data_IF_217625891786
#
_entry.id   IF_217625891786
#
_cell.length_a   1.000
_cell.length_b   1.000
_cell.length_c   1.000
_cell.angle_alpha   90.00
_cell.angle_beta   90.00
_cell.angle_gamma   90.00
#
_symmetry.space_group_name_H-M   'P 1'
#
loop_
_entity.id
_entity.type
_entity.pdbx_description
1 polymer ?
#
# COMPACT_ATOMS: atom_id res chain seq x y z
N UNK A 1 25.88 -28.57 -10.81
CA UNK A 1 25.28 -27.43 -10.17
C UNK A 1 25.65 -27.47 -8.22
N UNK A 2 26.14 -26.45 -8.30
CA UNK A 2 26.66 -26.60 -6.88
C UNK A 2 25.74 -26.79 -6.02
N UNK A 3 25.46 -27.60 -4.28
CA UNK A 3 24.54 -27.32 -3.42
C UNK A 3 24.23 -26.03 -2.87
N UNK A 4 23.01 -25.63 -2.51
CA UNK A 4 22.57 -24.64 -2.33
C UNK A 4 23.25 -24.12 -0.91
N UNK A 5 23.97 -25.40 -0.40
CA UNK A 5 24.44 -24.66 1.52
C UNK A 5 26.04 -24.31 0.71
N UNK A 6 26.48 -24.64 -0.32
CA UNK A 6 27.80 -23.86 -0.57
C UNK A 6 27.74 -22.76 -1.03
N UNK A 7 26.83 -22.16 -1.58
CA UNK A 7 26.57 -21.23 -2.41
C UNK A 7 25.54 -19.99 -2.00
N UNK A 8 24.94 -20.34 -0.46
CA UNK A 8 24.52 -19.37 0.32
C UNK A 8 24.57 -19.47 1.80
N UNK A 9 25.26 -18.76 2.24
CA UNK A 9 25.73 -18.05 3.93
C UNK A 9 24.26 -17.96 4.55
N UNK A 10 23.82 -18.52 5.73
CA UNK A 10 23.15 -18.07 6.83
C UNK A 10 23.52 -16.91 6.89
N UNK A 11 22.84 -16.10 7.87
CA UNK A 11 22.66 -14.67 8.23
C UNK A 11 23.41 -15.11 9.50
N UNK A 12 24.26 -14.03 10.11
CA UNK A 12 24.66 -13.98 11.59
C UNK A 12 23.44 -14.64 12.63
N UNK A 13 22.59 -13.89 12.74
CA UNK A 13 21.65 -14.40 13.75
C UNK A 13 21.17 -15.84 13.58
N UNK A 14 20.61 -16.22 12.67
CA UNK A 14 20.66 -18.02 12.17
C UNK A 14 22.31 -18.50 12.26
N UNK A 15 23.20 -18.40 12.67
CA UNK A 15 25.11 -19.12 12.12
C UNK A 15 24.80 -18.96 13.88
N UNK A 16 24.20 -18.02 14.73
CA UNK A 16 24.54 -17.71 16.16
C UNK A 16 23.30 -19.04 16.59
N UNK A 17 22.57 -19.40 16.07
CA UNK A 17 21.65 -20.28 16.68
C UNK A 17 20.22 -19.57 17.52
N UNK A 18 20.03 -18.32 16.88
CA UNK A 18 18.65 -17.29 17.43
C UNK A 18 17.63 -18.32 16.92
N UNK A 19 16.82 -18.25 17.96
CA UNK A 19 15.34 -18.83 18.07
C UNK A 19 14.41 -17.66 17.28
N UNK A 20 13.78 -18.18 16.29
CA UNK A 20 12.71 -16.64 15.31
C UNK A 20 11.76 -17.44 15.84
N UNK A 21 10.72 -16.58 16.37
CA UNK A 21 8.88 -16.57 16.53
C UNK A 21 8.45 -16.78 15.09
N UNK A 22 7.55 -17.46 14.85
CA UNK A 22 7.31 -17.53 13.76
C UNK A 22 6.11 -16.09 12.79
N UNK A 23 5.68 -15.18 13.95
CA UNK A 23 5.27 -14.07 14.10
C UNK A 23 6.33 -12.86 13.46
N UNK A 24 7.36 -13.15 13.70
CA UNK A 24 8.37 -12.34 13.25
C UNK A 24 8.57 -12.38 11.67
N UNK A 25 7.72 -13.20 11.35
CA UNK A 25 7.78 -13.62 9.27
C UNK A 25 7.16 -12.89 9.06
N UNK A 26 5.52 -12.51 9.53
CA UNK A 26 4.36 -12.13 9.17
C UNK A 26 4.07 -10.20 9.15
N UNK A 27 4.47 -10.08 7.88
CA UNK A 27 4.00 -8.13 7.63
C UNK A 27 2.83 -7.88 7.75
N UNK A 28 2.38 -6.99 8.43
CA UNK A 28 1.34 -6.42 9.03
C UNK A 28 1.28 -4.88 8.50
N UNK A 29 0.73 -4.12 7.62
CA UNK A 29 1.08 -3.04 6.61
C UNK A 29 0.84 -2.03 8.10
N UNK A 30 -0.55 -2.29 8.99
CA UNK A 30 -0.54 -1.56 9.98
C UNK A 30 0.00 -1.26 10.81
N UNK A 31 0.44 -2.43 11.29
CA UNK A 31 1.73 -2.25 12.28
C UNK A 31 3.14 -1.10 11.88
N UNK A 32 3.41 -1.65 9.92
CA UNK A 32 4.61 -1.33 9.55
C UNK A 32 4.22 0.80 9.82
N UNK A 33 3.00 0.75 9.69
CA UNK A 33 2.41 2.37 9.56
C UNK A 33 2.60 3.15 10.91
N UNK A 34 2.25 2.00 11.83
CA UNK A 34 1.99 2.82 13.09
C UNK A 34 3.50 2.57 14.08
N UNK A 35 4.88 1.91 13.17
CA UNK A 35 5.66 2.03 13.68
C UNK A 35 6.23 0.95 14.76
N UNK A 36 5.01 -0.18 14.95
CA UNK A 36 4.95 -1.34 15.78
C UNK A 36 5.73 -2.47 15.44
N UNK A 37 5.72 -2.43 14.02
CA UNK A 37 5.86 -3.41 13.63
C UNK A 37 7.42 -4.00 13.84
N UNK A 38 8.16 -5.32 13.78
CA UNK A 38 9.43 -6.11 14.14
C UNK A 38 10.46 -4.86 12.97
N UNK A 39 11.40 -4.71 14.01
CA UNK A 39 12.78 -3.45 12.79
C UNK A 39 12.76 -4.24 11.74
N UNK A 40 12.81 -5.16 11.45
CA UNK A 40 12.81 -5.71 9.86
C UNK A 40 11.87 -5.43 8.98
N UNK A 41 10.80 -4.82 9.42
CA UNK A 41 9.76 -4.23 8.88
C UNK A 41 9.33 -2.80 8.90
N UNK A 42 9.68 -2.26 10.07
CA UNK A 42 9.34 -0.80 10.66
C UNK A 42 10.84 0.01 10.24
N UNK A 43 12.09 -0.33 10.29
CA UNK A 43 13.14 0.58 9.62
C UNK A 43 13.67 0.14 8.53
N UNK A 44 13.14 1.29 7.27
CA UNK A 44 13.39 1.20 6.08
C UNK A 44 14.57 1.08 6.05
N UNK A 45 15.72 1.29 6.32
CA UNK A 45 17.16 0.60 5.79
C UNK A 45 17.40 -0.97 5.80
N UNK A 46 17.05 -1.63 7.13
CA UNK A 46 16.79 -2.95 7.65
C UNK A 46 15.63 -3.55 6.25
N UNK A 47 14.45 -3.07 6.53
CA UNK A 47 13.75 -3.74 5.64
C UNK A 47 14.29 -3.91 4.08
N UNK A 48 14.69 -2.98 3.33
CA UNK A 48 15.49 -3.26 1.89
C UNK A 48 16.44 -3.78 2.03
N UNK A 49 17.20 -3.86 3.09
CA UNK A 49 18.49 -5.00 3.06
C UNK A 49 18.29 -6.18 3.44
N UNK A 50 16.76 -6.25 3.79
CA UNK A 50 16.12 -8.15 3.61
C UNK A 50 15.15 -7.98 2.49
N UNK A 51 14.99 -6.89 1.42
CA UNK A 51 13.90 -7.52 0.74
C UNK A 51 14.18 -7.83 -0.59
N UNK A 52 14.42 -9.01 -1.05
CA UNK A 52 14.97 -9.37 -2.64
C UNK A 52 14.52 -8.26 -3.68
N UNK A 53 14.52 -7.56 -4.51
CA UNK A 53 13.87 -7.12 -5.53
C UNK A 53 13.71 -7.68 -6.70
N UNK A 54 11.99 -8.79 -6.74
CA UNK A 54 11.88 -9.54 -7.37
C UNK A 54 11.47 -8.52 -8.67
N UNK A 55 11.52 -9.18 -10.01
CA UNK A 55 11.07 -9.15 -11.04
C UNK A 55 9.65 -8.47 -11.20
N UNK A 56 8.93 -8.49 -10.51
CA UNK A 56 7.47 -8.27 -10.32
C UNK A 56 7.62 -7.30 -9.23
N UNK A 57 8.10 -7.13 -8.31
CA UNK A 57 8.23 -6.37 -7.16
C UNK A 57 9.22 -4.78 -8.02
N UNK A 58 9.84 -4.89 -9.03
CA UNK A 58 10.50 -3.59 -9.69
C UNK A 58 9.79 -3.08 -10.73
N UNK A 59 9.06 -4.07 -11.22
CA UNK A 59 7.65 -3.32 -12.27
C UNK A 59 6.75 -2.43 -11.58
N UNK A 60 6.26 -3.43 -10.39
CA UNK A 60 5.35 -2.42 -9.76
C UNK A 60 5.51 -1.21 -9.13
N UNK A 61 6.65 -1.46 -8.60
CA UNK A 61 7.42 -0.31 -7.88
C UNK A 61 7.84 0.60 -8.99
N UNK A 62 8.18 0.64 -9.68
CA UNK A 62 8.66 1.36 -10.79
C UNK A 62 7.76 1.94 -11.34
N UNK A 63 6.41 1.18 -11.85
CA UNK A 63 5.02 1.81 -12.65
C UNK A 63 4.84 2.97 -11.20
N UNK A 64 4.74 2.87 -9.75
CA UNK A 64 4.71 3.70 -9.00
C UNK A 64 4.96 4.96 -9.16
N UNK A 65 6.42 4.58 -9.12
CA UNK A 65 7.31 5.53 -8.63
C UNK A 65 7.24 6.83 -9.98
N UNK A 66 7.14 6.26 -11.44
CA UNK A 66 7.13 7.19 -12.39
C UNK A 66 5.36 7.50 -12.25
N UNK A 67 4.75 6.76 -11.85
CA UNK A 67 3.51 7.66 -11.81
C UNK A 67 3.29 9.32 -10.72
N UNK A 68 4.10 8.92 -9.48
CA UNK A 68 4.33 9.68 -8.24
C UNK A 68 4.84 11.12 -9.25
N UNK A 69 5.90 10.58 -9.68
CA UNK A 69 7.04 11.77 -10.36
C UNK A 69 6.10 12.45 -11.41
N UNK A 70 4.30 11.69 -12.02
CA UNK A 70 3.94 12.87 -13.00
C UNK A 70 4.23 12.09 -14.20
N UNK A 71 4.87 11.18 -14.26
CA UNK A 71 4.38 10.58 -15.40
C UNK A 71 3.39 9.72 -16.26
N UNK A 72 2.73 10.10 -17.34
CA UNK A 72 1.01 9.27 -17.34
C UNK A 72 1.12 8.19 -18.52
N UNK A 73 2.75 7.99 -19.19
CA UNK A 73 2.59 6.98 -20.19
C UNK A 73 3.32 5.93 -20.04
N UNK A 74 2.60 4.62 -20.16
CA UNK A 74 2.74 3.49 -19.70
C UNK A 74 2.80 3.15 -17.99
N UNK A 75 1.80 3.98 -17.64
CA UNK A 75 2.00 3.56 -15.91
C UNK A 75 0.46 3.31 -15.59
N UNK A 76 0.26 3.49 -14.30
CA UNK A 76 -1.13 2.89 -13.91
C UNK A 76 -1.55 3.65 -13.12
N UNK A 77 -2.75 4.16 -13.22
CA UNK A 77 -3.25 5.17 -11.97
C UNK A 77 -4.41 4.38 -10.70
N UNK A 78 -4.33 3.24 -11.15
CA UNK A 78 -5.07 2.07 -10.13
C UNK A 78 -4.35 0.62 -10.58
N UNK A 79 -3.54 0.04 -9.74
CA UNK A 79 -3.03 -1.07 -9.90
C UNK A 79 -3.40 -2.38 -9.12
N UNK A 80 -3.48 -3.35 -9.60
CA UNK A 80 -4.24 -4.48 -7.97
C UNK A 80 -3.41 -5.46 -8.48
N UNK A 81 -2.72 -5.88 -7.17
CA UNK A 81 -2.28 -6.79 -6.71
C UNK A 81 -2.60 -8.43 -6.68
N UNK A 82 -3.08 -8.96 -7.51
CA UNK A 82 -3.84 -10.01 -7.54
C UNK A 82 -2.53 -11.42 -7.63
N UNK A 83 -2.35 -12.10 -6.21
CA UNK A 83 -1.36 -13.46 -5.83
C UNK A 83 -1.76 -14.29 -5.17
N UNK A 84 -1.78 -15.79 -4.91
CA UNK A 84 -2.12 -16.55 -3.81
C UNK A 84 -1.40 -16.10 -2.54
N UNK A 85 -1.81 -16.55 -1.69
CA UNK A 85 -1.52 -16.29 -0.13
C UNK A 85 0.06 -16.84 -0.36
N UNK A 86 0.46 -15.85 1.38
CA UNK A 86 2.27 -16.05 0.39
C UNK A 86 3.03 -15.36 -0.60
N UNK A 87 2.13 -14.70 -1.52
CA UNK A 87 2.95 -14.00 -2.75
C UNK A 87 3.32 -12.37 -2.76
N UNK A 88 3.54 -11.97 -1.62
CA UNK A 88 4.33 -11.07 -1.20
C UNK A 88 3.17 -9.53 -1.38
N UNK A 89 2.62 -9.43 -1.39
CA UNK A 89 1.43 -8.16 -2.02
C UNK A 89 1.34 -7.09 -0.80
N UNK A 90 1.53 -7.87 0.90
CA UNK A 90 1.44 -7.04 1.84
C UNK A 90 2.76 -6.26 1.94
N UNK A 91 3.88 -7.13 1.90
CA UNK A 91 5.26 -6.86 1.41
C UNK A 91 5.58 -6.24 0.21
N UNK A 92 4.85 -5.94 -1.06
CA UNK A 92 4.83 -4.71 -2.05
C UNK A 92 4.66 -3.57 -1.58
N UNK A 93 3.23 -3.76 -0.59
CA UNK A 93 2.56 -2.46 -0.27
C UNK A 93 3.44 -1.64 0.76
N UNK A 94 4.33 -2.73 1.89
CA UNK A 94 5.03 -1.80 2.79
C UNK A 94 6.55 -1.35 1.80
N UNK A 95 7.07 -1.78 0.70
CA UNK A 95 7.90 -1.55 0.12
C UNK A 95 7.72 0.25 -0.64
N UNK A 96 6.20 0.11 -1.02
CA UNK A 96 5.90 1.21 -1.75
C UNK A 96 5.35 2.29 -0.71
N UNK A 97 5.34 2.09 0.55
CA UNK A 97 5.08 2.71 1.80
C UNK A 97 6.19 3.71 1.97
N UNK A 98 7.43 2.43 2.54
CA UNK A 98 8.44 3.12 2.67
C UNK A 98 9.62 3.94 1.90
N UNK A 99 9.01 3.57 0.52
CA UNK A 99 9.37 4.52 -0.88
C UNK A 99 8.89 5.80 -1.23
N UNK A 100 8.03 6.08 -0.68
CA UNK A 100 7.02 7.48 -0.71
C UNK A 100 7.32 8.26 0.25
N UNK A 101 7.18 7.63 1.79
CA UNK A 101 6.91 8.44 2.55
C UNK A 101 8.65 9.11 3.05
N UNK A 102 9.33 8.01 2.73
CA UNK A 102 11.01 8.70 2.56
C UNK A 102 11.70 9.21 1.69
N UNK A 103 10.88 9.21 0.20
CA UNK A 103 11.26 10.09 -0.75
C UNK A 103 12.98 10.10 -1.11
N UNK A 104 13.49 11.55 -1.45
CA UNK A 104 14.69 11.35 -1.81
C UNK A 104 15.62 10.44 -1.21
N UNK A 105 15.29 10.47 0.28
CA UNK A 105 16.39 9.30 1.35
C UNK A 105 16.31 7.96 0.86
N UNK A 106 14.60 7.80 0.17
CA UNK A 106 14.76 6.15 -0.24
C UNK A 106 15.95 5.83 -1.09
N UNK A 107 16.58 6.34 -2.09
CA UNK A 107 17.72 6.49 -3.18
C UNK A 107 19.19 5.73 -2.36
N UNK A 108 19.17 5.53 -1.32
CA UNK A 108 19.75 5.05 -0.43
C UNK A 108 19.49 3.73 0.13
N UNK A 109 18.60 3.48 -0.32
CA UNK A 109 18.21 1.81 0.39
C UNK A 109 19.08 1.02 -0.23
N UNK A 110 19.32 -0.21 0.35
CA UNK A 110 19.88 -1.17 -0.96
C UNK A 110 18.78 -1.58 -2.16
N UNK A 111 19.26 -1.93 -3.19
CA UNK A 111 18.10 -2.01 -4.60
C UNK A 111 17.31 -1.07 -4.87
N UNK A 112 17.76 0.09 -4.20
CA UNK A 112 16.76 0.88 -4.85
C UNK A 112 17.12 1.88 -5.79
N UNK A 113 18.49 2.26 -5.99
CA UNK A 113 19.52 2.91 -7.21
C UNK A 113 19.11 2.52 -8.09
N UNK A 114 19.16 0.59 -7.99
CA UNK A 114 18.86 -0.32 -9.62
C UNK A 114 17.55 0.08 -9.84
N UNK A 115 16.70 -0.33 -8.80
CA UNK A 115 15.04 0.30 -9.41
C UNK A 115 14.73 1.59 -10.15
N UNK A 116 15.48 2.51 -9.34
CA UNK A 116 15.51 4.01 -9.57
C UNK A 116 15.46 4.12 -11.87
N UNK A 117 17.08 3.50 -11.98
CA UNK A 117 17.72 3.47 -12.67
C UNK A 117 16.99 2.02 -14.03
N UNK A 118 16.15 1.44 -13.33
CA UNK A 118 15.26 0.79 -14.38
C UNK A 118 14.01 1.29 -14.74
N UNK A 119 13.63 2.19 -13.91
CA UNK A 119 12.43 2.52 -13.90
C UNK A 119 12.84 3.87 -14.69
N UNK A 120 14.09 4.37 -15.07
CA UNK A 120 14.04 5.68 -15.70
C UNK A 120 14.08 7.16 -14.80
N UNK A 121 13.55 7.09 -13.65
CA UNK A 121 13.66 8.13 -12.64
C UNK A 121 14.61 8.41 -11.91
N UNK A 122 14.89 10.07 -11.59
CA UNK A 122 16.49 10.14 -11.17
C UNK A 122 16.44 10.02 -9.54
N UNK A 123 14.86 9.85 -8.93
CA UNK A 123 15.09 10.51 -7.55
C UNK A 123 13.76 9.84 -6.89
N UNK A 124 13.17 9.28 -6.02
CA UNK A 124 11.96 8.66 -5.02
C UNK A 124 11.48 10.17 -4.75
N UNK A 125 10.15 9.65 -5.55
CA UNK A 125 8.72 11.24 -5.20
C UNK A 125 8.68 11.15 -3.59
N UNK A 126 8.56 12.11 -3.19
CA UNK A 126 7.96 12.38 -1.58
C UNK A 126 6.37 12.63 -1.71
N UNK A 127 5.86 11.26 -1.29
CA UNK A 127 4.30 11.70 -1.59
C UNK A 127 3.78 11.19 -0.53
N UNK A 128 2.35 11.90 0.15
CA UNK A 128 1.60 11.47 1.05
C UNK A 128 0.98 10.17 0.52
N UNK A 129 1.05 9.52 1.64
CA UNK A 129 0.28 8.13 1.85
C UNK A 129 -0.76 7.78 2.71
N UNK A 130 -1.80 7.40 1.94
CA UNK A 130 -3.15 7.34 2.93
C UNK A 130 -2.99 5.11 2.97
N UNK A 131 -3.03 4.63 3.98
CA UNK A 131 -3.15 3.26 3.81
C UNK A 131 -4.69 2.96 4.76
N UNK A 132 -5.27 2.10 3.72
CA UNK A 132 -6.66 1.59 4.19
C UNK A 132 -6.08 -0.02 4.57
N UNK A 133 -6.74 -1.09 5.72
CA UNK A 133 -5.94 -2.27 5.99
C UNK A 133 -7.40 -3.06 6.69
N UNK A 134 -8.06 -3.71 5.87
CA UNK A 134 -9.64 -3.96 6.03
C UNK A 134 -9.74 -4.61 7.69
N UNK A 135 -8.56 -5.61 7.74
CA UNK A 135 -8.74 -6.86 8.97
C UNK A 135 -8.36 -5.82 9.91
N UNK A 136 -7.66 -4.51 9.89
CA UNK A 136 -6.86 -3.75 11.38
C UNK A 136 -8.17 -2.62 11.21
N UNK A 137 -8.90 -2.58 10.43
CA UNK A 137 -10.02 -0.97 10.29
C UNK A 137 -11.36 -1.47 11.30
N UNK A 138 -11.32 -0.54 12.53
CA UNK A 138 -12.82 -0.75 13.24
C UNK A 138 -12.76 0.52 13.32
N UNK A 139 -14.68 0.56 13.50
CA UNK A 139 -15.10 1.78 14.14
C UNK A 139 -15.30 2.13 16.07
N UNK A 140 -14.90 0.68 16.50
CA UNK A 140 -14.79 1.12 17.73
C UNK A 140 -13.41 1.63 18.50
N UNK A 141 -12.33 1.68 17.44
CA UNK A 141 -10.89 2.83 17.41
C UNK A 141 -11.64 4.27 17.29
N UNK A 142 -12.76 4.95 17.55
CA UNK A 142 -13.28 6.23 16.91
C UNK A 142 -13.23 6.21 15.88
N UNK A 143 -12.73 5.13 14.66
CA UNK A 143 -13.13 5.66 12.82
C UNK A 143 -14.18 5.28 12.54
N UNK A 144 -14.35 6.83 11.89
CA UNK A 144 -15.84 7.27 11.31
C UNK A 144 -16.20 6.22 9.92
N UNK A 145 -15.31 6.29 9.23
CA UNK A 145 -16.00 5.77 7.91
C UNK A 145 -14.34 5.55 7.15
N UNK A 146 -13.96 4.70 6.38
CA UNK A 146 -13.06 4.09 5.76
C UNK A 146 -12.28 5.38 4.81
N UNK A 147 -13.64 6.54 4.35
CA UNK A 147 -12.70 7.32 3.33
C UNK A 147 -12.55 8.72 4.13
N UNK A 148 -13.42 8.80 5.36
CA UNK A 148 -12.96 10.07 6.30
C UNK A 148 -11.17 9.34 6.97
N UNK A 149 -11.15 8.23 7.04
CA UNK A 149 -9.85 7.83 7.62
C UNK A 149 -8.60 8.40 6.69
N UNK A 150 -9.04 7.91 5.02
CA UNK A 150 -8.05 7.97 4.09
C UNK A 150 -8.03 9.69 4.02
N UNK A 151 -9.29 10.10 3.85
CA UNK A 151 -8.84 11.99 3.43
C UNK A 151 -8.23 12.48 4.98
N UNK A 152 -8.31 11.95 6.08
CA UNK A 152 -7.32 12.50 7.35
C UNK A 152 -5.69 12.35 6.96
N UNK A 153 -5.52 11.09 6.71
CA UNK A 153 -4.26 10.87 6.47
C UNK A 153 -3.61 11.17 5.80
N UNK A 154 -4.28 11.65 4.29
CA UNK A 154 -3.49 13.13 2.78
C UNK A 154 -3.52 13.98 3.21
N UNK A 155 -4.23 14.73 3.91
CA UNK A 155 -4.16 16.20 4.08
C UNK A 155 -4.85 16.41 5.71
N UNK A 156 -5.28 15.70 6.77
CA UNK A 156 -4.95 15.80 8.26
C UNK A 156 -6.78 16.30 7.94
N UNK A 157 -7.26 17.42 9.09
CA UNK A 157 -8.91 18.23 9.07
C UNK A 157 -9.18 18.44 8.23
N UNK A 158 -7.93 19.22 6.69
CA UNK A 158 -8.18 19.85 5.73
C UNK A 158 -8.59 18.72 4.61
N UNK A 159 -8.62 17.69 4.85
CA UNK A 159 -8.95 16.45 3.94
C UNK A 159 -10.54 16.25 4.50
N UNK A 160 -10.63 15.98 5.62
CA UNK A 160 -11.94 15.44 6.12
C UNK A 160 -13.00 16.41 5.53
N UNK A 161 -12.25 18.03 6.30
CA UNK A 161 -13.59 18.90 5.29
C UNK A 161 -14.00 19.29 4.10
N UNK A 162 -12.87 18.70 3.10
CA UNK A 162 -12.97 18.52 1.95
C UNK A 162 -14.37 17.76 1.13
N UNK A 163 -14.21 16.52 1.95
CA UNK A 163 -15.43 15.62 2.26
C UNK A 163 -17.03 16.14 1.75
N UNK A 164 -16.87 16.78 3.18
CA UNK A 164 -18.34 17.08 3.44
C UNK A 164 -18.68 16.87 4.43
N UNK A 165 -20.01 17.28 5.01
CA UNK A 165 -20.86 16.40 6.41
C UNK A 165 -21.34 15.66 6.05
N UNK A 166 -21.81 14.96 5.11
CA UNK A 166 -22.43 13.62 4.36
C UNK A 166 -21.54 12.74 4.29
N UNK A 167 -19.89 12.89 4.16
CA UNK A 167 -19.10 11.77 4.23
C UNK A 167 -19.02 10.88 5.81
N UNK A 168 -20.06 11.39 6.96
CA UNK A 168 -19.97 10.36 7.64
C UNK A 168 -21.47 8.86 7.58
N UNK A 169 -21.97 9.48 6.59
CA UNK A 169 -23.16 8.52 6.26
C UNK A 169 -22.94 8.10 4.84
N UNK A 170 -22.12 8.61 4.18
CA UNK A 170 -22.71 8.39 2.20
C UNK A 170 -21.08 8.47 1.87
N UNK A 171 -20.84 7.26 0.69
CA UNK A 171 -19.32 7.42 0.11
C UNK A 171 -19.60 8.97 -1.04
N UNK A 172 -17.97 9.65 -0.84
CA UNK A 172 -17.87 10.81 -1.37
C UNK A 172 -17.72 10.40 -2.77
N UNK A 173 -18.54 11.84 -3.65
CA UNK A 173 -18.72 11.47 -4.90
C UNK A 173 -16.77 11.68 -5.52
N UNK A 174 -16.28 11.71 -6.85
CA UNK A 174 -15.04 12.35 -7.32
C UNK A 174 -15.00 13.63 -7.39
N UNK A 175 -15.46 14.32 -7.28
CA UNK A 175 -15.04 15.64 -7.07
C UNK A 175 -14.58 16.57 -5.32
N UNK A 176 -15.26 15.61 -4.51
CA UNK A 176 -14.91 15.58 -2.84
C UNK A 176 -13.36 15.03 -2.96
N UNK A 177 -13.29 14.14 -3.34
CA UNK A 177 -11.96 12.95 -3.45
C UNK A 177 -11.14 13.81 -4.04
N UNK A 178 -11.70 14.24 -5.46
CA UNK A 178 -10.49 15.34 -6.28
C UNK A 178 -9.84 16.56 -5.36
N UNK A 179 -10.52 17.28 -4.54
CA UNK A 179 -10.36 18.45 -3.50
C UNK A 179 -9.56 17.87 -2.44
N UNK A 180 -9.39 16.65 -1.91
CA UNK A 180 -8.48 16.00 -0.76
C UNK A 180 -7.49 15.75 -1.30
N UNK A 181 -7.29 15.14 -2.99
CA UNK A 181 -6.10 15.06 -3.65
C UNK A 181 -5.07 16.54 -3.77
N UNK A 182 -5.99 17.63 -3.62
CA UNK A 182 -5.25 18.54 -4.07
C UNK A 182 -4.79 19.37 -2.32
N UNK A 183 -5.85 18.95 -1.64
CA UNK A 183 -5.56 19.52 -0.23
C UNK A 183 -4.05 18.72 0.37
N UNK A 184 -3.68 17.66 -0.30
CA UNK A 184 -2.67 16.95 0.09
C UNK A 184 -1.34 17.29 -0.28
N UNK A 185 -1.04 18.71 -1.29
CA UNK A 185 0.05 19.22 -1.71
C UNK A 185 1.18 19.01 -1.84
N UNK A 186 1.10 17.00 -1.92
CA UNK A 186 1.86 16.56 -2.57
C UNK A 186 1.81 14.98 -3.61
N UNK A 187 1.89 14.61 -4.61
CA UNK A 187 2.03 13.56 -4.92
C UNK A 187 0.96 12.38 -4.01
N UNK A 188 0.30 11.50 -4.33
CA UNK A 188 -0.69 10.91 -3.01
C UNK A 188 -0.75 9.11 -3.66
N UNK A 189 -0.25 8.93 -2.74
CA UNK A 189 -0.30 7.29 -3.03
C UNK A 189 -1.28 6.30 -1.79
N UNK A 190 -2.25 5.67 -2.62
CA UNK A 190 -3.25 4.84 -1.40
C UNK A 190 -2.73 3.48 -1.70
N UNK A 191 -2.88 3.48 -0.47
CA UNK A 191 -2.32 1.22 -0.42
C UNK A 191 -3.66 0.86 0.31
N UNK A 192 -4.17 0.08 -0.32
CA UNK A 192 -5.06 -0.62 0.72
C UNK A 192 -4.72 -2.68 0.36
N UNK A 193 -5.34 -3.13 1.77
CA UNK A 193 -4.81 -4.37 2.05
C UNK A 193 -5.87 -4.91 2.91
N UNK A 194 -5.97 -5.72 2.45
CA UNK A 194 -7.47 -6.81 3.46
C UNK A 194 -9.13 -6.46 2.92
N UNK A 195 -8.88 -5.62 1.71
CA UNK A 195 -10.22 -5.27 1.39
C UNK A 195 -11.49 -6.37 1.44
N UNK A 196 -11.38 -7.31 1.53
CA UNK A 196 -12.30 -8.23 1.32
C UNK A 196 -12.69 -8.88 2.70
N UNK A 197 -11.89 -8.81 3.80
CA UNK A 197 -11.70 -8.71 5.50
C UNK A 197 -12.41 -7.86 5.56
N UNK A 198 -12.86 -6.51 5.24
CA UNK A 198 -13.36 -5.50 5.72
C UNK A 198 -14.79 -5.79 5.44
N UNK A 199 -14.60 -6.07 4.02
CA UNK A 199 -16.35 -6.12 3.41
C UNK A 199 -17.45 -7.41 3.70
N UNK A 200 -16.50 -8.25 4.40
CA UNK A 200 -17.44 -9.57 4.92
C UNK A 200 -17.23 -8.91 6.26
N UNK A 201 -17.03 -8.39 7.15
CA UNK A 201 -17.01 -7.73 8.34
C UNK A 201 -17.67 -6.69 8.60
N UNK A 202 -17.84 -5.78 7.74
CA UNK A 202 -18.84 -4.84 7.63
C UNK A 202 -19.67 -4.85 6.55
N UNK A 203 -20.59 -5.69 6.40
CA UNK A 203 -21.28 -6.20 5.35
C UNK A 203 -22.66 -4.82 4.73
N UNK A 204 -23.23 -4.14 5.69
CA UNK A 204 -23.67 -2.71 5.85
C UNK A 204 -22.87 -1.64 4.97
N UNK A 205 -21.97 -1.36 5.32
CA UNK A 205 -21.34 -0.67 4.41
C UNK A 205 -20.58 -0.88 3.21
N UNK A 206 -20.92 -2.48 2.59
CA UNK A 206 -20.40 -2.76 1.22
C UNK A 206 -20.61 -1.76 -0.40
N UNK A 207 -21.99 -1.18 -0.18
CA UNK A 207 -22.01 -0.69 -1.13
C UNK A 207 -21.81 0.72 -0.91
N UNK A 208 -21.55 1.36 0.03
CA UNK A 208 -20.87 2.68 -0.08
C UNK A 208 -19.20 2.47 -0.37
N UNK A 209 -18.42 1.54 0.74
CA UNK A 209 -17.64 1.13 0.18
C UNK A 209 -17.07 1.35 -1.28
N UNK A 210 -17.81 0.28 -2.24
CA UNK A 210 -17.70 -0.53 -3.42
C UNK A 210 -18.11 1.21 -3.90
N UNK A 211 -19.02 2.11 -3.99
CA UNK A 211 -19.15 3.16 -4.55
C UNK A 211 -17.83 4.24 -4.26
N UNK A 212 -17.60 4.21 -3.20
CA UNK A 212 -16.06 5.14 -2.60
C UNK A 212 -14.97 4.54 -3.92
N UNK A 213 -14.79 2.91 -3.41
CA UNK A 213 -13.67 2.62 -5.04
C UNK A 213 -14.04 3.33 -6.02
N UNK A 214 -14.90 3.23 -6.53
CA UNK A 214 -15.14 3.33 -7.73
C UNK A 214 -14.85 4.96 -8.04
N UNK A 215 -15.29 5.80 -7.27
CA UNK A 215 -15.06 7.57 -6.86
C UNK A 215 -13.79 7.54 -7.07
N UNK A 216 -13.09 6.93 -6.53
CA UNK A 216 -11.58 6.76 -5.94
C UNK A 216 -10.73 6.92 -7.16
N UNK A 217 -11.33 5.43 -7.96
CA UNK A 217 -10.68 5.07 -8.88
C UNK A 217 -10.85 5.97 -9.84
N UNK A 218 -12.04 6.84 -10.66
CA UNK A 218 -11.66 7.98 -11.09
C UNK A 218 -11.32 9.11 -10.90
N UNK A 219 -10.95 9.71 -9.74
CA UNK A 219 -10.26 10.63 -9.10
C UNK A 219 -9.02 10.42 -9.18
N UNK A 220 -8.36 9.01 -8.82
CA UNK A 220 -6.67 9.14 -8.90
C UNK A 220 -6.95 8.89 -10.56
N UNK A 221 -7.05 8.50 -11.36
CA UNK A 221 -6.90 8.44 -12.86
C UNK A 221 -7.46 9.84 -13.59
N UNK A 222 -8.11 10.86 -13.12
CA UNK A 222 -7.90 12.07 -13.22
C UNK A 222 -7.00 13.34 -12.53
N UNK A 223 -6.31 12.45 -11.51
CA UNK A 223 -4.77 12.87 -11.72
C UNK A 223 -3.54 12.64 -12.40
N UNK A 224 -2.56 13.70 -12.13
CA UNK A 224 -0.96 13.13 -13.12
C UNK A 224 -0.43 12.47 -11.84
N UNK A 225 -0.35 12.48 -10.88
CA UNK A 225 0.64 12.49 -9.25
C UNK A 225 -0.13 11.89 -8.80
N UNK A 226 -1.25 10.69 -9.18
CA UNK A 226 -2.10 10.01 -7.93
C UNK A 226 -1.87 8.62 -8.18
N UNK A 227 -1.72 7.50 -7.70
CA UNK A 227 -2.01 6.44 -7.54
C UNK A 227 -2.00 5.17 -6.64
N UNK A 228 -3.64 4.37 -6.97
CA UNK A 228 -3.69 3.34 -5.59
C UNK A 228 -3.57 2.15 -6.19
N UNK A 229 -2.78 1.47 -4.95
CA UNK A 229 -2.22 0.20 -5.21
C UNK A 229 -3.36 -1.12 -4.51
N UNK A 230 -4.04 -1.78 -5.12
CA UNK A 230 -5.38 -2.49 -4.16
C UNK A 230 -4.69 -3.98 -4.14
N UNK A 231 -4.22 -4.68 -2.95
CA UNK A 231 -4.26 -5.92 -2.87
C UNK A 231 -5.76 -6.81 -2.74
N UNK A 232 -5.72 -7.75 -3.61
CA UNK A 232 -6.48 -8.64 -3.78
C UNK A 232 -5.93 -10.33 -3.74
N UNK A 233 -7.24 -11.30 -3.29
CA UNK A 233 -6.53 -12.77 -3.09
C UNK A 233 -7.09 -13.35 -4.43
N UNK A 234 -6.21 -14.02 -5.12
CA UNK A 234 -6.45 -14.90 -6.24
C UNK A 234 -6.99 -16.05 -6.62
N UNK A 235 -6.96 -16.76 -4.83
CA UNK A 235 -7.67 -17.88 -4.48
C UNK A 235 -8.93 -18.23 -4.18
N UNK A 236 -9.82 -19.21 -4.82
CA UNK A 236 -11.00 -19.05 -3.95
C UNK A 236 -11.45 -19.81 -2.90
N UNK A 237 -10.18 -20.82 -2.44
CA UNK A 237 -10.25 -21.28 -0.80
C UNK A 237 -10.12 -19.61 -0.04
N UNK A 238 -9.11 -19.08 -0.65
CA UNK A 238 -9.74 -17.23 0.32
C UNK A 238 -10.40 -16.65 -0.04
N UNK A 239 -11.62 -16.93 -0.83
CA UNK A 239 -12.93 -16.07 -1.22
C UNK A 239 -13.79 -16.63 -0.72
N UNK A 240 -14.95 -16.29 -0.63
CA UNK A 240 -15.97 -16.43 0.15
C UNK A 240 -17.02 -16.43 -1.30
N UNK A 241 -18.33 -16.71 -1.70
CA UNK A 241 -19.30 -16.77 -2.70
C UNK A 241 -19.69 -15.27 -2.85
N UNK A 242 -19.61 -14.65 -1.56
CA UNK A 242 -20.09 -13.29 -1.69
C UNK A 242 -18.69 -12.75 -2.08
N UNK A 243 -17.87 -13.03 -1.55
CA UNK A 243 -16.41 -12.23 -1.93
C UNK A 243 -16.19 -12.23 -3.31
N UNK A 244 -16.79 -13.23 -4.34
CA UNK A 244 -16.73 -13.41 -5.60
C UNK A 244 -17.64 -12.24 -6.58
N UNK A 245 -18.68 -11.70 -5.44
CA UNK A 245 -20.08 -10.87 -5.91
C UNK A 245 -19.43 -9.48 -6.28
N UNK A 246 -18.10 -8.87 -5.57
CA UNK A 246 -17.57 -7.98 -5.30
C UNK A 246 -16.26 -7.25 -6.38
N UNK A 247 -15.72 -8.54 -7.25
CA UNK A 247 -14.22 -8.71 -8.08
C UNK A 247 -14.41 -8.03 -9.18
#
# INVERSE_FOLDING_TARGET
>A
MEAWYKVATPRKEVRQGRSFNPDEFAIHLEQVIAGTAPEDYREPEKFFSRTCFTRALREHAGMVLRRLSGETVNTAPVMTLITQFGGGKTHTLAALYHLATNGEKAAEYSGVAELLAEAGIKTVPAARVAAFVGNAWDPQDGRETPWIDVARQLAGNEGVRELGDMAKTTAPGTEALTRVFKAADRPVLLLFDEVLNFLNRHRSMADQFHAFIQNLTVATTGTTQGTAVISLPRSQVEMTDWDMQWQ
#
